data_IF_148722309442
#
_entry.id   IF_148722309442
#
_cell.length_a   1.000
_cell.length_b   1.000
_cell.length_c   1.000
_cell.angle_alpha   90.00
_cell.angle_beta   90.00
_cell.angle_gamma   90.00
#
_symmetry.space_group_name_H-M   'P 1'
#
loop_
_entity.id
_entity.type
_entity.pdbx_description
1 polymer ?
#
# COMPACT_ATOMS: atom_id res chain seq x y z
N UNK A 1 -0.40 10.31 -26.59
CA UNK A 1 0.52 9.89 -27.42
C UNK A 1 1.59 9.34 -27.74
N UNK A 2 2.21 7.98 -27.87
CA UNK A 2 3.76 7.35 -27.87
C UNK A 2 4.12 7.72 -29.32
N UNK A 3 5.44 7.75 -28.98
CA UNK A 3 6.28 8.41 -29.98
C UNK A 3 6.72 7.12 -30.53
N UNK A 4 7.47 7.24 -31.90
CA UNK A 4 8.39 6.02 -32.49
C UNK A 4 9.61 5.46 -31.63
N UNK A 5 9.49 3.85 -31.60
CA UNK A 5 10.38 3.02 -31.15
C UNK A 5 10.26 3.43 -29.41
N UNK A 6 8.72 3.40 -29.01
CA UNK A 6 8.71 3.67 -27.45
C UNK A 6 8.99 2.23 -26.97
N UNK A 7 9.23 1.95 -25.56
CA UNK A 7 9.14 0.28 -25.31
C UNK A 7 8.39 0.59 -23.75
N UNK A 8 7.73 -0.45 -23.66
CA UNK A 8 6.56 -0.08 -22.47
C UNK A 8 6.92 -0.94 -21.73
N UNK A 9 6.81 -0.90 -20.11
CA UNK A 9 7.06 -2.00 -19.11
C UNK A 9 6.01 -3.01 -18.99
N UNK A 10 6.17 -3.88 -18.92
CA UNK A 10 4.80 -4.80 -18.82
C UNK A 10 3.71 -4.64 -17.27
N UNK A 11 2.54 -4.22 -18.00
CA UNK A 11 1.45 -3.99 -16.55
C UNK A 11 1.47 -2.39 -16.42
N UNK A 12 2.40 -1.64 -16.99
CA UNK A 12 2.83 -0.16 -16.78
C UNK A 12 1.54 0.72 -17.15
N UNK A 13 0.97 1.81 -16.59
CA UNK A 13 -0.53 2.46 -16.85
C UNK A 13 0.60 4.03 -17.78
N UNK A 14 0.16 4.78 -18.84
CA UNK A 14 0.78 5.39 -19.27
C UNK A 14 -0.33 6.34 -19.40
N UNK A 15 -0.47 7.70 -18.30
CA UNK A 15 -1.23 8.69 -18.25
C UNK A 15 -0.71 10.23 -19.51
N UNK A 16 0.16 10.16 -19.52
CA UNK A 16 0.89 11.37 -20.36
C UNK A 16 2.03 10.58 -21.81
N UNK A 17 1.94 11.79 -22.52
CA UNK A 17 2.52 10.98 -23.66
C UNK A 17 4.10 11.23 -23.96
N UNK A 18 4.58 10.09 -23.99
CA UNK A 18 6.06 9.55 -24.46
C UNK A 18 6.79 10.10 -25.80
N UNK A 19 7.49 10.61 -25.63
CA UNK A 19 8.47 11.29 -26.81
C UNK A 19 9.32 9.67 -27.33
N UNK A 20 9.21 9.97 -28.67
CA UNK A 20 10.15 8.91 -29.27
C UNK A 20 11.50 8.53 -28.55
N UNK A 21 12.36 7.12 -29.16
CA UNK A 21 13.01 6.52 -28.54
C UNK A 21 13.05 6.33 -26.89
N UNK A 22 12.20 6.21 -26.29
CA UNK A 22 12.30 6.19 -24.81
C UNK A 22 11.64 5.28 -24.22
N UNK A 23 11.68 4.81 -23.23
CA UNK A 23 11.38 3.15 -22.24
C UNK A 23 10.33 4.15 -21.30
N UNK A 24 9.07 3.39 -21.03
CA UNK A 24 8.45 3.51 -19.72
C UNK A 24 7.92 2.86 -19.09
N UNK A 25 7.98 2.96 -17.70
CA UNK A 25 7.67 1.71 -16.36
C UNK A 25 6.77 2.34 -15.34
N UNK A 26 5.95 1.40 -14.69
CA UNK A 26 5.19 1.99 -13.60
C UNK A 26 3.72 1.98 -13.89
N UNK A 27 3.14 2.46 -12.71
CA UNK A 27 1.90 3.12 -12.19
C UNK A 27 1.65 4.31 -11.14
N UNK A 28 1.71 5.03 -11.91
CA UNK A 28 1.54 5.93 -13.22
C UNK A 28 3.04 5.63 -13.84
N UNK A 29 3.14 5.46 -15.32
CA UNK A 29 4.61 5.49 -15.98
C UNK A 29 5.23 6.61 -16.16
N UNK A 30 6.49 6.37 -15.37
CA UNK A 30 7.71 7.20 -15.69
C UNK A 30 8.33 6.84 -16.98
N UNK A 31 9.08 7.87 -16.84
CA UNK A 31 9.76 7.40 -18.57
C UNK A 31 11.22 7.59 -18.09
N UNK A 32 11.96 6.22 -18.65
CA UNK A 32 13.39 5.45 -18.17
C UNK A 32 14.10 6.00 -19.15
N UNK A 33 15.59 6.31 -18.92
CA UNK A 33 16.43 6.62 -20.56
C UNK A 33 17.02 5.47 -20.45
N UNK A 34 17.06 4.74 -21.95
CA UNK A 34 17.18 3.50 -22.00
C UNK A 34 19.54 3.88 -22.47
N UNK A 35 20.07 2.98 -21.71
CA UNK A 35 21.43 3.46 -21.91
C UNK A 35 22.04 2.80 -22.81
N UNK A 36 21.50 3.04 -24.57
CA UNK A 36 21.93 1.84 -25.31
C UNK A 36 23.62 1.72 -25.46
N UNK A 37 23.54 0.24 -25.19
CA UNK A 37 25.08 -0.35 -24.97
C UNK A 37 26.40 -0.23 -24.41
N UNK A 38 25.93 0.45 -23.01
CA UNK A 38 26.97 0.10 -22.03
C UNK A 38 26.49 -1.44 -21.26
N UNK A 39 27.46 -1.99 -20.98
CA UNK A 39 27.04 -3.36 -20.27
C UNK A 39 25.96 -2.92 -18.98
N UNK A 40 25.18 -3.57 -18.54
CA UNK A 40 24.45 -3.74 -17.24
C UNK A 40 25.74 -3.55 -16.13
N UNK A 41 26.34 -2.85 -15.91
CA UNK A 41 26.98 -2.89 -14.97
C UNK A 41 26.04 -2.71 -13.96
N UNK A 42 25.81 -3.90 -13.18
CA UNK A 42 24.66 -3.83 -12.29
C UNK A 42 24.81 -2.68 -11.16
N UNK A 43 26.49 -2.55 -10.78
CA UNK A 43 27.03 -1.89 -9.97
C UNK A 43 26.60 -0.08 -10.50
N UNK A 44 26.23 0.40 -11.74
CA UNK A 44 26.42 1.81 -11.98
C UNK A 44 24.80 2.54 -12.73
N UNK A 45 23.77 1.78 -11.98
CA UNK A 45 22.72 2.49 -12.18
C UNK A 45 23.01 3.57 -10.81
N UNK A 46 22.94 4.58 -11.04
CA UNK A 46 22.36 5.81 -10.47
C UNK A 46 21.87 5.50 -9.16
N UNK A 47 22.03 5.28 -8.27
CA UNK A 47 21.11 4.25 -7.19
C UNK A 47 21.15 5.78 -6.23
N UNK A 48 21.13 6.27 -6.24
CA UNK A 48 20.67 7.48 -4.91
C UNK A 48 19.79 6.60 -3.72
N UNK A 49 20.44 5.79 -3.16
CA UNK A 49 19.58 4.36 -2.94
C UNK A 49 19.27 5.61 -0.66
N UNK A 50 19.95 6.61 -1.03
CA UNK A 50 19.51 7.65 0.34
C UNK A 50 18.41 7.86 0.48
N UNK A 51 17.63 8.16 -0.52
CA UNK A 51 16.34 9.07 -0.18
C UNK A 51 15.32 7.85 -0.86
N UNK A 52 15.27 6.49 -1.53
CA UNK A 52 13.83 5.44 -1.59
C UNK A 52 13.22 5.35 -0.06
N UNK A 53 12.70 5.76 0.45
CA UNK A 53 12.12 5.47 1.68
C UNK A 53 11.72 4.20 1.69
N UNK A 54 11.51 3.16 2.39
CA UNK A 54 11.74 1.97 2.83
C UNK A 54 9.65 2.21 2.71
N UNK A 55 9.55 1.92 1.70
CA UNK A 55 7.97 1.84 1.34
C UNK A 55 6.99 0.88 2.00
N UNK A 56 7.69 -0.41 1.89
CA UNK A 56 7.64 -1.69 2.65
C UNK A 56 7.58 -1.92 4.51
N UNK A 57 8.85 -1.12 4.55
CA UNK A 57 8.90 -0.94 6.11
C UNK A 57 7.77 0.15 6.62
N UNK A 58 7.04 0.83 5.84
CA UNK A 58 6.63 2.55 6.46
C UNK A 58 5.15 1.48 5.74
N UNK A 59 4.69 0.52 4.99
CA UNK A 59 3.24 -0.40 5.17
C UNK A 59 3.43 -1.15 6.02
N UNK A 60 4.06 -2.02 6.64
CA UNK A 60 4.01 -2.90 7.45
C UNK A 60 4.24 -1.98 9.18
N UNK A 61 4.69 -0.78 9.15
CA UNK A 61 4.52 -0.18 10.31
C UNK A 61 3.23 0.40 10.92
N UNK A 62 2.70 1.11 9.63
CA UNK A 62 1.06 1.52 9.29
C UNK A 62 0.19 -0.15 9.54
N UNK A 63 0.75 -1.17 9.17
CA UNK A 63 -0.26 -2.53 9.49
C UNK A 63 -0.27 -2.68 10.87
N UNK A 64 0.85 -2.62 11.58
CA UNK A 64 1.17 -3.16 12.75
C UNK A 64 0.21 -1.73 13.88
N UNK A 65 0.16 -0.81 13.58
CA UNK A 65 -0.23 0.26 13.92
C UNK A 65 -2.08 0.35 14.14
N UNK A 66 -2.41 -0.02 12.86
CA UNK A 66 -3.89 -0.50 12.78
C UNK A 66 -3.97 -1.70 13.89
N UNK A 67 -3.35 -2.55 13.54
CA UNK A 67 -3.75 -4.11 14.88
C UNK A 67 -4.08 -3.63 15.92
N UNK A 68 -3.15 -2.67 16.71
CA UNK A 68 -2.82 -2.35 17.98
C UNK A 68 -4.22 -1.75 18.12
N UNK A 69 -4.82 -0.87 17.62
CA UNK A 69 -5.72 0.23 17.80
C UNK A 69 -6.90 -1.08 17.73
N UNK A 70 -7.09 -1.90 16.58
CA UNK A 70 -8.28 -2.71 16.68
C UNK A 70 -8.34 -3.94 17.97
N UNK A 71 -7.02 -3.87 18.42
CA UNK A 71 -6.99 -5.02 19.57
C UNK A 71 -7.30 -4.39 20.97
N UNK A 72 -6.54 -3.31 20.68
CA UNK A 72 -7.15 -2.28 21.82
C UNK A 72 -9.10 -2.13 22.19
N UNK A 73 -9.34 -1.92 20.55
CA UNK A 73 -11.01 -1.47 20.75
C UNK A 73 -11.40 -2.89 21.14
N UNK A 74 -10.88 -3.86 20.83
CA UNK A 74 -11.57 -5.38 21.00
C UNK A 74 -11.17 -5.64 22.55
N UNK A 75 -10.25 -5.79 22.97
CA UNK A 75 -9.85 -5.17 24.74
C UNK A 75 -10.61 -4.59 25.26
N UNK A 76 -11.59 -3.51 25.01
CA UNK A 76 -12.03 -2.41 25.70
C UNK A 76 -13.49 -2.37 25.44
N UNK A 77 -14.03 -3.92 24.31
CA UNK A 77 -15.85 -3.90 23.77
C UNK A 77 -15.65 -5.41 24.99
N UNK A 78 -14.27 -5.95 25.03
CA UNK A 78 -14.73 -7.29 26.03
C UNK A 78 -14.68 -7.21 27.06
N UNK A 79 -13.63 -6.26 27.71
CA UNK A 79 -14.22 -5.72 29.27
C UNK A 79 -15.16 -4.51 29.34
N UNK A 80 -16.12 -4.21 28.43
CA UNK A 80 -17.65 -3.92 29.00
C UNK A 80 -18.13 -4.84 29.72
N UNK A 81 -18.48 -4.95 30.92
CA UNK A 81 -19.71 -5.75 31.51
C UNK A 81 -20.81 -6.16 30.99
N UNK A 82 -20.94 -7.02 29.96
CA UNK A 82 -22.50 -7.45 29.24
C UNK A 82 -23.01 -6.27 30.36
N UNK A 83 -23.88 -4.93 29.92
CA UNK A 83 -24.87 -5.00 30.81
C UNK A 83 -26.07 -5.68 31.04
N UNK A 84 -26.10 -6.42 32.43
CA UNK A 84 -26.88 -7.80 32.40
C UNK A 84 -28.78 -6.90 32.67
N UNK A 85 -29.10 -7.01 31.39
CA UNK A 85 -30.69 -7.17 31.67
C UNK A 85 -31.26 -7.21 32.59
N UNK A 86 -31.91 -6.38 33.19
CA UNK A 86 -32.10 -6.71 35.00
C UNK A 86 -33.16 -7.43 34.73
N UNK A 87 -32.88 -8.57 35.32
CA UNK A 87 -33.85 -9.54 35.14
C UNK A 87 -34.99 -9.28 35.84
N UNK A 88 -35.97 -9.41 34.99
CA UNK A 88 -37.48 -9.01 35.37
C UNK A 88 -38.16 -9.82 36.39
N UNK A 89 -37.78 -9.49 37.98
CA UNK A 89 -38.79 -10.05 38.62
C UNK A 89 -39.90 -10.38 38.12
N UNK A 90 -40.36 -11.92 38.33
CA UNK A 90 -42.11 -12.18 38.31
C UNK A 90 -42.60 -11.19 39.39
N UNK A 91 -43.99 -11.06 39.03
CA UNK A 91 -45.38 -10.86 40.02
C UNK A 91 -45.66 -12.50 40.16
N UNK A 92 -46.00 -12.83 41.39
CA UNK A 92 -46.96 -13.88 41.51
C UNK A 92 -48.07 -13.89 41.37
N UNK A 93 -49.20 -14.33 40.31
CA UNK A 93 -50.64 -13.94 40.61
C UNK A 93 -51.31 -15.70 40.80
N UNK A 94 -51.34 -15.46 41.69
CA UNK A 94 -52.39 -16.64 42.54
C UNK A 94 -53.37 -16.33 41.96
N UNK A 95 -54.67 -17.18 42.74
CA UNK A 95 -55.70 -17.48 42.28
C UNK A 95 -56.59 -17.50 40.74
#
# INVERSE_FOLDING_TARGET
TLGDNVRVGANSVVVESIPANRTAVGMPARIVQSKSGAEVDHNKIDLDHHRIPDVVGQIIASLIERIETLENEAAARSAQPMLRRPSATQPTRNS
#
